data_IF_484576357819
#
_entry.id   IF_484576357819
#
_cell.length_a   1.000
_cell.length_b   1.000
_cell.length_c   1.000
_cell.angle_alpha   90.00
_cell.angle_beta   90.00
_cell.angle_gamma   90.00
#
_symmetry.space_group_name_H-M   'P 1'
#
loop_
_entity.id
_entity.type
_entity.pdbx_description
1 polymer ?
#
# COMPACT_ATOMS: atom_id res chain seq x y z
N UNK A 1 2.70 -6.04 -15.18
CA UNK A 1 1.51 -5.61 -15.73
C UNK A 1 0.22 -6.73 -15.84
N UNK A 2 0.75 -8.11 -14.41
CA UNK A 2 -0.38 -8.71 -14.12
C UNK A 2 -1.28 -8.82 -13.05
N UNK A 3 -1.08 -7.78 -12.12
CA UNK A 3 -1.56 -7.75 -10.48
C UNK A 3 -2.46 -6.64 -10.49
N UNK A 4 -1.70 -5.59 -11.22
CA UNK A 4 -3.16 -4.45 -10.87
C UNK A 4 -4.26 -4.88 -11.35
N UNK A 5 -4.20 -4.83 -12.44
CA UNK A 5 -5.74 -5.29 -13.46
C UNK A 5 -6.52 -6.39 -12.46
N UNK A 6 -6.21 -7.27 -11.26
CA UNK A 6 -6.83 -7.99 -10.66
C UNK A 6 -7.68 -7.18 -9.63
N UNK A 7 -7.06 -5.88 -9.49
CA UNK A 7 -8.68 -5.03 -8.37
C UNK A 7 -9.71 -4.82 -9.48
N UNK A 8 -10.62 -5.01 -8.52
CA UNK A 8 -11.99 -4.86 -8.58
C UNK A 8 -12.07 -3.27 -9.47
N UNK A 9 -12.91 -3.54 -10.42
CA UNK A 9 -12.89 -1.97 -11.16
C UNK A 9 -13.56 -1.01 -10.73
N UNK A 10 -13.16 0.22 -10.01
CA UNK A 10 -13.88 1.37 -9.50
C UNK A 10 -13.77 2.29 -10.33
N UNK A 11 -14.73 3.74 -10.29
CA UNK A 11 -14.70 4.36 -10.78
C UNK A 11 -12.96 5.10 -10.65
N UNK A 12 -12.39 4.60 -11.31
CA UNK A 12 -10.85 5.04 -11.52
C UNK A 12 -10.78 6.41 -11.57
N UNK A 13 -9.84 7.89 -10.99
CA UNK A 13 -9.86 9.03 -11.15
C UNK A 13 -8.58 8.83 -11.73
N UNK A 14 -8.24 9.12 -13.25
CA UNK A 14 -7.47 9.33 -13.82
C UNK A 14 -6.71 10.99 -13.58
N UNK A 15 -5.57 10.74 -13.21
CA UNK A 15 -4.31 11.82 -13.19
C UNK A 15 -3.66 11.86 -14.27
N UNK A 16 -2.77 13.06 -14.23
CA UNK A 16 -1.62 13.06 -15.42
C UNK A 16 -0.70 11.82 -16.13
N UNK A 17 -0.76 11.05 -15.26
CA UNK A 17 -0.06 9.86 -15.61
C UNK A 17 -0.15 8.57 -14.75
N UNK A 18 -0.95 8.69 -14.09
CA UNK A 18 -1.43 7.49 -13.45
C UNK A 18 -2.99 7.10 -12.55
N UNK A 19 -3.65 6.29 -11.91
CA UNK A 19 -4.84 6.06 -12.20
C UNK A 19 -5.11 6.32 -10.25
N UNK A 20 -5.89 6.94 -9.59
CA UNK A 20 -5.89 6.90 -8.60
C UNK A 20 -7.55 6.00 -7.91
N UNK A 21 -7.18 4.94 -7.16
CA UNK A 21 -8.68 5.01 -6.74
C UNK A 21 -8.71 5.04 -5.42
N UNK A 22 -9.91 6.05 -4.82
CA UNK A 22 -10.10 6.25 -3.32
C UNK A 22 -10.91 5.56 -2.81
N UNK A 23 -10.58 4.83 -1.26
CA UNK A 23 -11.31 3.88 -1.12
C UNK A 23 -11.25 4.37 0.73
N UNK A 24 -12.76 4.20 1.32
CA UNK A 24 -13.12 4.62 2.59
C UNK A 24 -13.26 6.01 2.89
N UNK A 25 -13.46 6.73 2.01
CA UNK A 25 -13.79 8.48 2.38
C UNK A 25 -13.17 9.23 1.21
N UNK A 26 -14.23 10.27 1.03
CA UNK A 26 -14.47 11.44 0.16
C UNK A 26 -13.63 13.03 1.08
N UNK A 27 -12.64 13.52 0.79
CA UNK A 27 -11.59 14.34 1.15
C UNK A 27 -12.72 15.61 1.30
N UNK A 28 -12.95 16.42 2.44
CA UNK A 28 -14.16 17.45 2.44
C UNK A 28 -12.98 18.85 3.40
N UNK A 29 -13.51 20.06 2.98
CA UNK A 29 -12.66 20.80 3.71
C UNK A 29 -12.99 20.90 5.37
N UNK A 30 -13.95 19.64 5.70
CA UNK A 30 -13.95 20.13 7.09
C UNK A 30 -13.50 19.03 7.51
N UNK A 31 -12.50 17.52 7.18
CA UNK A 31 -12.26 16.05 7.42
C UNK A 31 -12.35 15.11 6.22
N UNK A 32 -12.39 13.61 6.33
CA UNK A 32 -12.74 13.00 5.86
C UNK A 32 -14.19 12.02 5.89
N UNK A 33 -15.13 12.84 4.64
CA UNK A 33 -16.17 11.69 4.41
C UNK A 33 -16.16 10.20 4.47
N UNK A 34 -16.29 9.39 5.56
CA UNK A 34 -15.98 8.01 5.68
C UNK A 34 -17.52 7.46 4.70
N UNK A 35 -17.00 6.49 3.50
CA UNK A 35 -17.61 5.91 2.59
C UNK A 35 -17.38 4.68 3.02
N UNK A 36 -18.59 3.99 2.48
CA UNK A 36 -18.38 2.09 2.84
C UNK A 36 -17.56 1.86 1.92
N UNK A 37 -16.59 0.79 1.74
CA UNK A 37 -15.63 -0.19 1.13
C UNK A 37 -16.39 -0.98 0.53
N UNK A 38 -16.69 -1.04 -0.82
CA UNK A 38 -17.76 -1.98 -1.64
C UNK A 38 -17.42 -2.91 -1.18
N UNK A 39 -18.29 -3.69 -0.34
CA UNK A 39 -18.56 -5.14 -0.43
C UNK A 39 -18.25 -6.42 -1.66
N UNK A 40 -18.49 -5.79 -2.89
CA UNK A 40 -17.91 -6.99 -4.05
C UNK A 40 -16.14 -6.83 -4.71
N UNK A 41 -15.30 -5.86 -3.45
CA UNK A 41 -14.22 -5.98 -4.04
C UNK A 41 -13.28 -7.34 -3.67
N UNK A 42 -12.58 -8.46 -4.46
CA UNK A 42 -12.03 -9.30 -4.52
C UNK A 42 -11.18 -8.99 -3.66
N UNK A 43 -11.05 -9.64 -1.98
CA UNK A 43 -9.98 -9.62 -0.98
C UNK A 43 -8.83 -10.15 -1.69
N UNK A 44 -7.83 -9.19 -2.62
CA UNK A 44 -6.78 -10.01 -3.03
C UNK A 44 -5.90 -10.22 -1.69
N UNK A 45 -5.38 -11.26 -1.87
CA UNK A 45 -4.40 -11.79 -1.04
C UNK A 45 -3.35 -11.48 -1.37
N UNK A 46 -2.71 -10.85 -0.29
CA UNK A 46 -1.33 -10.20 -0.19
C UNK A 46 -0.31 -11.43 -0.92
N UNK A 47 0.42 -11.08 -1.78
CA UNK A 47 1.59 -12.41 -2.15
C UNK A 47 2.85 -12.71 -0.97
N UNK A 48 3.38 -11.41 -0.47
CA UNK A 48 4.24 -11.70 0.42
C UNK A 48 3.79 -10.17 1.40
N UNK A 49 4.67 -9.95 3.05
CA UNK A 49 4.59 -8.86 3.82
C UNK A 49 5.93 -8.79 4.19
N UNK A 50 5.86 -7.15 4.27
CA UNK A 50 7.20 -7.06 5.18
C UNK A 50 7.10 -6.31 6.64
N UNK A 51 7.68 -6.78 7.63
CA UNK A 51 7.52 -6.21 8.99
C UNK A 51 8.51 -4.83 8.67
N UNK A 52 7.87 -4.15 8.94
CA UNK A 52 8.87 -2.15 9.26
C UNK A 52 8.69 -1.85 10.81
N UNK A 53 10.05 -2.56 11.32
CA UNK A 53 10.40 -1.76 12.93
C UNK A 53 10.71 -0.31 12.51
N UNK A 54 10.36 0.15 13.63
CA UNK A 54 10.35 1.76 14.00
C UNK A 54 11.84 2.03 13.48
N UNK A 55 11.99 3.26 12.53
CA UNK A 55 12.81 3.89 12.11
C UNK A 55 13.55 3.17 11.36
N UNK A 56 13.12 2.22 10.46
CA UNK A 56 13.57 1.51 9.30
C UNK A 56 13.29 2.48 8.25
N UNK A 57 14.19 2.28 7.17
CA UNK A 57 13.98 3.05 5.89
C UNK A 57 13.63 1.52 4.96
N UNK A 58 12.22 1.63 4.06
CA UNK A 58 11.47 0.96 3.42
C UNK A 58 12.69 1.51 1.67
N UNK A 59 13.17 1.21 0.36
CA UNK A 59 13.13 1.32 -0.41
C UNK A 59 12.38 0.29 -1.42
N UNK A 60 11.14 0.82 -2.08
CA UNK A 60 11.13 0.57 -3.29
C UNK A 60 11.47 0.59 -4.59
N UNK A 61 11.51 -0.18 -5.52
CA UNK A 61 12.34 -0.09 -6.78
C UNK A 61 12.21 -1.37 -7.79
N UNK A 62 11.79 -0.54 -9.16
CA UNK A 62 11.32 -1.23 -10.41
C UNK A 62 10.33 -2.15 -10.14
N UNK A 63 10.36 -3.90 -10.24
CA UNK A 63 9.12 -4.27 -10.45
C UNK A 63 8.17 -4.31 -9.05
N UNK A 64 8.77 -4.13 -8.00
CA UNK A 64 7.84 -3.81 -6.21
C UNK A 64 7.59 -2.53 -6.18
N UNK A 65 8.44 -1.72 -6.91
CA UNK A 65 7.20 -0.26 -6.90
C UNK A 65 6.19 -0.15 -8.10
N UNK A 66 6.69 -0.44 -9.20
CA UNK A 66 5.63 -0.72 -10.24
C UNK A 66 4.72 -1.36 -10.59
N UNK A 67 4.52 -2.58 -10.17
CA UNK A 67 3.68 -3.91 -10.48
C UNK A 67 3.09 -4.26 -9.45
N UNK A 68 3.37 -4.18 -8.15
CA UNK A 68 2.89 -4.53 -7.07
C UNK A 68 2.03 -3.30 -6.38
N UNK A 69 0.89 -3.71 -6.18
CA UNK A 69 0.07 -2.83 -4.94
C UNK A 69 0.32 -3.27 -3.44
N UNK A 70 0.81 -2.22 -3.35
CA UNK A 70 1.31 -2.06 -1.38
C UNK A 70 -0.06 -1.62 -0.71
N UNK A 71 -0.53 -2.35 0.18
CA UNK A 71 -0.97 -1.76 1.65
C UNK A 71 -0.30 -2.50 3.01
N UNK A 72 -1.78 -1.47 3.62
CA UNK A 72 -1.25 -1.66 5.56
C UNK A 72 -2.39 -2.32 5.83
N UNK A 73 -2.53 -3.69 6.10
CA UNK A 73 -4.08 -4.09 6.49
C UNK A 73 -4.31 -3.56 7.35
N UNK A 74 -5.65 -3.17 7.82
CA UNK A 74 -6.24 -2.58 8.88
C UNK A 74 -6.46 -3.25 10.16
N UNK A 75 -5.36 -3.67 11.30
CA UNK A 75 -5.50 -4.49 12.20
C UNK A 75 -5.20 -3.96 13.42
N UNK A 76 -5.42 -4.41 14.73
CA UNK A 76 -4.30 -4.21 15.96
C UNK A 76 -3.39 -4.84 16.36
N UNK A 77 -3.18 -6.01 15.59
CA UNK A 77 -1.82 -6.28 15.65
C UNK A 77 -1.59 -6.84 14.33
N UNK A 78 -0.56 -7.84 14.64
CA UNK A 78 0.50 -8.23 13.20
C UNK A 78 0.96 -9.51 14.24
N UNK A 79 0.86 -10.72 13.11
CA UNK A 79 1.37 -12.16 13.28
C UNK A 79 2.34 -12.49 12.95
N UNK A 80 4.08 -12.72 13.86
CA UNK A 80 5.12 -13.00 12.46
C UNK A 80 5.03 -14.43 11.95
N UNK A 81 4.95 -14.27 10.39
CA UNK A 81 5.46 -15.81 10.12
C UNK A 81 6.09 -15.84 8.97
N UNK A 82 6.56 -16.87 8.72
CA UNK A 82 8.05 -16.27 8.21
C UNK A 82 7.65 -17.08 6.84
N UNK A 83 6.64 -17.66 6.99
CA UNK A 83 6.45 -18.30 5.20
C UNK A 83 6.16 -16.58 4.37
N UNK A 84 5.62 -15.95 4.68
CA UNK A 84 4.72 -14.60 4.01
C UNK A 84 5.65 -13.75 4.77
N UNK A 85 6.25 -13.22 5.41
CA UNK A 85 7.16 -11.99 5.87
C UNK A 85 8.66 -12.02 5.12
N UNK A 86 8.73 -11.29 4.28
CA UNK A 86 10.11 -11.61 3.37
C UNK A 86 11.65 -11.14 4.11
N UNK A 87 11.44 -9.87 5.19
CA UNK A 87 12.12 -9.25 5.47
C UNK A 87 12.82 -9.68 6.83
N UNK A 88 12.22 -10.61 7.69
CA UNK A 88 12.43 -11.15 8.88
C UNK A 88 13.88 -11.27 8.84
N UNK A 89 14.69 -11.84 8.41
CA UNK A 89 16.50 -11.68 8.41
C UNK A 89 17.19 -10.50 8.39
N UNK A 90 16.42 -9.49 8.12
CA UNK A 90 17.56 -8.13 8.04
C UNK A 90 16.64 -7.39 9.20
N UNK A 91 15.98 -7.63 9.98
CA UNK A 91 15.20 -7.37 11.52
C UNK A 91 15.90 -7.08 12.76
N UNK A 92 16.18 -6.18 13.05
CA UNK A 92 17.40 -5.73 14.06
C UNK A 92 17.16 -6.84 15.57
N UNK A 93 15.94 -7.27 15.62
CA UNK A 93 15.01 -8.15 16.70
C UNK A 93 15.04 -9.89 15.91
N UNK A 94 15.10 -10.49 16.93
CA UNK A 94 14.83 -11.80 16.37
C UNK A 94 13.13 -12.09 16.83
N UNK A 95 12.23 -12.41 16.31
CA UNK A 95 11.23 -12.70 16.33
C UNK A 95 11.04 -14.05 16.18
N UNK A 96 9.67 -14.38 17.09
CA UNK A 96 9.32 -16.15 16.94
C UNK A 96 8.65 -15.89 15.94
N UNK A 97 8.11 -17.78 15.64
CA UNK A 97 7.10 -17.61 14.39
C UNK A 97 5.79 -17.82 15.26
N UNK A 98 4.41 -17.19 14.86
CA UNK A 98 3.65 -17.05 15.78
C UNK A 98 3.39 -15.80 16.30
N UNK A 99 4.41 -15.42 16.61
CA UNK A 99 4.47 -13.95 18.37
C UNK A 99 3.45 -12.60 17.41
N UNK A 100 2.61 -12.47 18.11
CA UNK A 100 1.54 -11.50 18.21
C UNK A 100 2.26 -9.89 18.04
N UNK A 101 2.54 -9.45 17.76
CA UNK A 101 2.83 -7.75 17.91
C UNK A 101 1.77 -6.50 17.59
N UNK A 102 1.27 -6.43 18.69
CA UNK A 102 0.31 -5.30 18.92
C UNK A 102 1.00 -3.91 18.28
N UNK A 103 -0.39 -3.70 17.48
CA UNK A 103 -0.06 -1.79 16.35
C UNK A 103 0.30 -1.06 17.37
N UNK A 104 0.77 0.40 17.28
CA UNK A 104 0.79 1.29 17.81
C UNK A 104 0.88 2.15 17.11
N UNK A 105 0.75 3.57 17.84
CA UNK A 105 0.59 4.67 16.81
C UNK A 105 1.93 4.64 16.09
N UNK A 106 2.07 4.40 14.63
CA UNK A 106 3.04 4.65 13.30
C UNK A 106 3.24 5.76 12.91
N UNK A 107 4.04 6.44 13.01
CA UNK A 107 4.55 7.96 11.86
C UNK A 107 5.54 7.49 10.71
N UNK A 108 5.13 7.25 9.18
CA UNK A 108 5.60 6.88 8.44
C UNK A 108 5.97 8.14 7.65
N UNK A 109 7.23 8.50 7.52
CA UNK A 109 7.01 9.63 6.00
C UNK A 109 7.58 8.59 4.57
N UNK A 110 7.06 9.26 3.52
CA UNK A 110 6.95 8.66 2.19
C UNK A 110 7.56 9.78 0.94
N UNK A 111 8.64 9.76 0.59
CA UNK A 111 8.92 10.29 -0.76
C UNK A 111 9.28 9.67 -1.93
N UNK A 112 8.66 10.32 -2.58
CA UNK A 112 8.80 9.45 -4.05
C UNK A 112 9.59 10.77 -5.26
N UNK A 113 10.20 10.10 -5.97
CA UNK A 113 10.82 10.87 -7.40
C UNK A 113 9.49 10.88 -8.37
N UNK A 114 8.59 12.07 -8.41
CA UNK A 114 8.08 12.20 -9.52
C UNK A 114 8.73 13.02 -10.82
N UNK A 115 8.92 12.23 -11.83
CA UNK A 115 9.56 13.19 -12.64
C UNK A 115 8.67 14.28 -13.71
N UNK A 116 8.84 15.50 -14.00
CA UNK A 116 7.84 16.53 -14.34
C UNK A 116 7.83 15.47 -16.04
N UNK A 117 6.32 15.74 -16.36
CA UNK A 117 5.68 15.11 -17.68
C UNK A 117 5.60 15.85 -18.51
N UNK A 118 5.54 16.53 -19.42
CA UNK A 118 5.90 17.51 -20.66
C UNK A 118 3.99 17.21 -20.97
N UNK A 119 3.39 18.09 -20.46
CA UNK A 119 1.97 18.10 -21.08
C UNK A 119 1.91 18.44 -22.40
N UNK A 120 2.13 17.32 -23.58
CA UNK A 120 1.60 18.11 -24.72
C UNK A 120 0.37 17.24 -24.71
N UNK A 121 -1.14 18.29 -24.99
CA UNK A 121 -2.03 18.44 -25.01
C UNK A 121 -2.01 18.11 -26.70
N UNK A 122 -1.82 16.91 -27.41
CA UNK A 122 -2.16 16.79 -28.56
C UNK A 122 -3.93 16.93 -28.36
N UNK A 123 -4.38 18.22 -29.28
CA UNK A 123 -6.01 18.79 -29.38
C UNK A 123 -5.84 17.48 -30.75
N UNK A 124 -6.86 16.30 -30.38
CA UNK A 124 -7.83 15.90 -31.76
C UNK A 124 -8.72 16.54 -31.29
#
# INVERSE_FOLDING_TARGET
MKHVSLCPLPKWTQLSNRRLQNWGGIPHQKGMVAEEIPKNQRQLKPEFSFLLERRSLLVLQDTLYHDYLHSISECNYDTIESSYIRNLNLCSFKYEEGEKLNRKTRISLTIRHVPKTSKLKLKF
#
